data_IF_459921776901
#
_entry.id   IF_459921776901
#
_cell.length_a   1.000
_cell.length_b   1.000
_cell.length_c   1.000
_cell.angle_alpha   90.00
_cell.angle_beta   90.00
_cell.angle_gamma   90.00
#
_symmetry.space_group_name_H-M   'P 1'
#
loop_
_entity.id
_entity.type
_entity.pdbx_description
1 polymer ?
#
# COMPACT_ATOMS: atom_id res chain seq x y z
N UNK A 1 46.01 55.34 3.64
CA UNK A 1 44.42 54.59 2.71
C UNK A 1 44.70 53.11 2.90
N UNK A 2 43.36 52.46 2.70
CA UNK A 2 43.59 51.16 2.57
C UNK A 2 43.56 49.81 4.02
N UNK A 3 42.14 50.16 4.77
CA UNK A 3 41.83 49.03 6.09
C UNK A 3 40.39 48.83 5.52
N UNK A 4 39.69 48.66 4.72
CA UNK A 4 38.14 48.20 4.74
C UNK A 4 37.26 46.84 3.84
N UNK A 5 38.52 46.36 3.38
CA UNK A 5 37.72 45.19 2.69
C UNK A 5 37.96 43.55 3.12
N UNK A 6 38.23 43.69 4.32
CA UNK A 6 38.41 42.50 5.32
C UNK A 6 36.85 41.88 5.59
N UNK A 7 36.20 42.75 6.07
CA UNK A 7 34.65 42.95 6.63
C UNK A 7 33.28 42.61 5.57
N UNK A 8 33.49 43.14 4.90
CA UNK A 8 32.58 42.82 3.67
C UNK A 8 32.59 41.58 2.62
N UNK A 9 33.85 41.29 2.59
CA UNK A 9 34.10 39.63 2.24
C UNK A 9 33.52 38.30 2.79
N UNK A 10 33.42 38.50 4.30
CA UNK A 10 32.96 37.66 5.36
C UNK A 10 31.18 37.56 5.39
N UNK A 11 31.02 39.17 5.43
CA UNK A 11 29.62 39.14 5.35
C UNK A 11 28.89 38.39 3.92
N UNK A 12 29.67 38.72 2.71
CA UNK A 12 29.10 38.19 1.97
C UNK A 12 29.19 36.52 1.54
N UNK A 13 30.24 35.71 2.38
CA UNK A 13 30.32 34.52 2.34
C UNK A 13 29.20 33.66 3.20
N UNK A 14 29.00 34.98 4.14
CA UNK A 14 28.08 34.02 5.30
C UNK A 14 26.82 34.41 4.62
N UNK A 15 26.76 35.21 3.65
CA UNK A 15 24.99 35.06 2.71
C UNK A 15 24.66 34.01 1.83
N UNK A 16 25.62 34.12 1.11
CA UNK A 16 26.10 32.62 0.15
C UNK A 16 25.81 30.94 0.21
N UNK A 17 26.09 31.07 1.90
CA UNK A 17 26.12 29.84 2.97
C UNK A 17 24.99 29.88 3.32
N UNK A 18 24.43 30.74 3.87
CA UNK A 18 22.98 30.90 4.30
C UNK A 18 21.87 30.52 3.22
N UNK A 19 22.29 31.49 1.86
CA UNK A 19 21.50 31.08 0.52
C UNK A 19 21.91 29.64 0.28
N UNK A 20 22.81 29.23 0.22
CA UNK A 20 23.11 27.90 -0.16
C UNK A 20 22.52 26.50 0.85
N UNK A 21 22.02 26.68 2.10
CA UNK A 21 21.24 25.92 3.05
C UNK A 21 19.96 26.53 2.79
N UNK A 22 19.41 27.27 2.44
CA UNK A 22 18.60 27.58 2.56
C UNK A 22 17.79 27.14 1.30
N UNK A 23 18.59 27.32 0.44
CA UNK A 23 18.16 26.84 -1.38
C UNK A 23 18.27 25.47 -0.98
N UNK A 24 19.02 24.11 -0.20
CA UNK A 24 19.42 23.06 -0.01
C UNK A 24 18.20 22.65 0.82
N UNK A 25 17.84 23.13 2.30
CA UNK A 25 16.35 22.90 2.83
C UNK A 25 14.83 23.15 1.79
N UNK A 26 15.05 24.09 0.71
CA UNK A 26 14.17 24.47 -0.05
C UNK A 26 14.00 23.13 -1.47
N UNK A 27 15.03 22.58 -1.44
CA UNK A 27 15.11 21.88 -2.75
C UNK A 27 15.55 20.24 -2.17
N UNK A 28 15.40 19.88 -0.66
CA UNK A 28 15.18 18.54 -0.20
C UNK A 28 14.34 17.46 -0.84
N UNK A 29 14.36 17.10 -1.47
CA UNK A 29 12.91 15.96 -1.49
C UNK A 29 12.20 15.65 -0.16
N UNK A 30 10.73 16.39 0.05
CA UNK A 30 9.96 16.03 0.57
C UNK A 30 9.96 14.60 1.02
N UNK A 31 10.02 13.79 1.86
CA UNK A 31 9.46 12.88 2.01
C UNK A 31 8.33 12.18 2.12
N UNK A 32 8.02 10.81 2.01
CA UNK A 32 6.59 10.77 1.83
C UNK A 32 6.01 10.21 3.08
N UNK A 33 5.09 11.31 3.37
CA UNK A 33 4.75 11.02 4.80
C UNK A 33 3.40 10.12 4.95
N UNK A 34 3.09 9.35 6.10
CA UNK A 34 1.54 8.68 6.24
C UNK A 34 0.80 9.58 5.64
N UNK A 35 0.51 10.70 5.80
CA UNK A 35 -0.40 11.50 5.41
C UNK A 35 -0.77 11.96 3.90
N UNK A 36 0.43 11.50 2.83
CA UNK A 36 0.39 11.75 1.56
C UNK A 36 0.07 10.01 1.33
N UNK A 37 0.33 9.25 1.69
CA UNK A 37 0.02 8.01 1.95
C UNK A 37 -1.59 7.50 2.13
N UNK A 38 -1.80 8.13 3.03
CA UNK A 38 -3.60 8.24 2.89
C UNK A 38 -4.36 8.71 2.05
N UNK A 39 -3.73 10.07 1.49
CA UNK A 39 -3.98 11.16 0.28
C UNK A 39 -4.54 10.27 -0.46
N UNK A 40 -3.19 9.59 -1.16
CA UNK A 40 -2.75 8.23 -2.28
C UNK A 40 -3.58 7.25 -2.64
N UNK A 41 -4.00 6.54 -1.09
CA UNK A 41 -4.78 5.45 -1.09
C UNK A 41 -6.37 6.00 -1.31
N UNK A 42 -7.00 6.99 -0.61
CA UNK A 42 -8.29 7.89 -0.70
C UNK A 42 -8.35 8.09 -2.25
N UNK A 43 -7.47 8.73 -3.35
CA UNK A 43 -7.77 8.69 -4.39
C UNK A 43 -7.15 7.34 -5.15
N UNK A 44 -6.17 6.36 -5.17
CA UNK A 44 -6.52 5.51 -6.16
C UNK A 44 -8.06 4.27 -5.44
N UNK A 45 -8.31 4.47 -4.08
CA UNK A 45 -9.26 3.32 -3.64
C UNK A 45 -10.85 4.19 -4.38
N UNK A 46 -10.84 5.53 -4.65
CA UNK A 46 -11.83 6.44 -5.53
C UNK A 46 -11.64 5.90 -7.25
N UNK A 47 -10.84 5.96 -7.50
CA UNK A 47 -10.71 5.66 -8.90
C UNK A 47 -10.96 4.14 -9.53
N UNK A 48 -10.45 3.23 -8.45
CA UNK A 48 -10.47 1.82 -8.68
C UNK A 48 -12.04 1.45 -8.81
N UNK A 49 -12.87 2.07 -7.70
CA UNK A 49 -14.10 1.83 -7.71
C UNK A 49 -15.14 2.15 -8.90
N UNK A 50 -14.43 2.84 -9.54
CA UNK A 50 -15.04 3.56 -11.09
C UNK A 50 -15.09 2.08 -12.13
N UNK A 51 -16.07 1.74 -12.53
CA UNK A 51 -16.49 0.90 -13.98
C UNK A 51 -15.60 1.34 -15.27
N UNK A 52 -14.59 0.24 -14.79
CA UNK A 52 -14.05 0.20 -16.63
C UNK A 52 -12.61 1.14 -16.49
N UNK A 53 -11.83 1.62 -15.52
CA UNK A 53 -11.05 2.52 -14.98
C UNK A 53 -9.66 1.34 -14.90
N UNK A 54 -8.73 1.81 -16.25
CA UNK A 54 -7.46 0.93 -15.89
C UNK A 54 -6.83 1.17 -14.95
N UNK A 55 -5.97 0.32 -14.48
CA UNK A 55 -4.48 0.68 -13.48
C UNK A 55 -3.85 1.81 -13.77
N UNK A 56 -3.67 1.61 -15.03
CA UNK A 56 -2.56 2.75 -16.01
C UNK A 56 -3.24 3.85 -15.63
N UNK A 57 -4.57 3.82 -16.23
CA UNK A 57 -5.24 4.92 -15.73
C UNK A 57 -5.27 6.04 -14.36
N UNK A 58 -5.95 5.29 -13.57
CA UNK A 58 -5.73 5.45 -12.00
C UNK A 58 -4.43 5.90 -11.73
N UNK A 59 -3.25 5.46 -11.75
CA UNK A 59 -1.56 5.89 -11.83
C UNK A 59 -1.33 7.35 -12.31
N UNK A 60 -1.76 7.56 -13.59
CA UNK A 60 -1.75 9.14 -14.13
C UNK A 60 -2.51 10.14 -13.73
N UNK A 61 -4.04 9.45 -12.74
CA UNK A 61 -4.85 10.47 -12.57
C UNK A 61 -4.57 10.69 -11.44
N UNK A 62 -3.90 9.96 -10.39
CA UNK A 62 -3.39 10.37 -9.06
C UNK A 62 -1.99 11.05 -8.90
N UNK A 63 -0.93 10.35 -9.46
CA UNK A 63 0.15 11.52 -10.02
C UNK A 63 -0.10 13.15 -10.18
N UNK A 64 -1.24 12.83 -11.32
CA UNK A 64 -1.67 14.64 -10.93
C UNK A 64 -1.99 15.33 -10.22
N UNK A 65 -3.07 14.87 -9.37
CA UNK A 65 -3.48 15.15 -8.20
C UNK A 65 -2.93 14.90 -6.88
N UNK A 66 -1.54 14.42 -6.85
CA UNK A 66 -0.06 14.37 -5.85
C UNK A 66 0.07 15.77 -5.64
N UNK A 67 0.57 15.93 -4.16
CA UNK A 67 1.19 17.54 -4.30
C UNK A 67 2.75 17.02 -3.96
N UNK A 68 2.75 15.65 -3.18
CA UNK A 68 4.67 15.40 -2.78
C UNK A 68 4.91 15.09 -4.13
N UNK A 69 6.13 15.82 -4.63
CA UNK A 69 6.72 15.49 -5.55
C UNK A 69 7.71 14.54 -5.28
N UNK A 70 8.07 13.72 -4.68
CA UNK A 70 8.44 11.92 -4.55
C UNK A 70 7.78 11.33 -4.45
N UNK A 71 6.86 11.53 -4.32
CA UNK A 71 5.45 10.11 -4.45
C UNK A 71 4.50 10.57 -5.82
N UNK A 72 4.90 11.76 -6.35
CA UNK A 72 4.47 12.05 -8.24
C UNK A 72 5.07 11.14 -8.91
N UNK A 73 6.39 11.29 -8.60
CA UNK A 73 7.12 11.09 -9.92
C UNK A 73 6.88 9.62 -9.47
N UNK A 74 7.27 8.78 -8.60
CA UNK A 74 6.91 7.30 -7.95
C UNK A 74 5.84 6.92 -8.83
N UNK A 75 4.49 7.30 -8.71
CA UNK A 75 3.56 7.29 -9.43
C UNK A 75 3.55 7.14 -10.84
N UNK A 76 4.25 8.15 -11.54
CA UNK A 76 4.27 8.10 -12.34
C UNK A 76 4.90 7.06 -13.48
N UNK A 77 6.29 6.84 -12.69
CA UNK A 77 7.05 5.60 -13.06
C UNK A 77 5.99 4.47 -12.91
N UNK A 78 5.15 4.23 -11.47
CA UNK A 78 4.39 3.35 -11.59
C UNK A 78 3.31 2.93 -13.01
N UNK A 79 2.81 4.14 -13.61
CA UNK A 79 1.96 4.02 -14.52
C UNK A 79 2.53 3.71 -15.71
N UNK A 80 4.15 3.95 -15.83
CA UNK A 80 4.62 3.34 -16.92
C UNK A 80 4.84 2.03 -16.86
N UNK A 81 5.23 1.70 -15.39
CA UNK A 81 5.31 -0.03 -15.08
C UNK A 81 4.87 -0.93 -15.30
N UNK A 82 3.24 -0.03 -15.01
CA UNK A 82 2.27 -1.30 -15.05
C UNK A 82 1.65 -1.11 -16.44
N UNK A 83 2.01 -0.62 -17.30
CA UNK A 83 1.59 -0.53 -19.18
C UNK A 83 2.67 -1.52 -19.53
N UNK A 84 4.03 -1.76 -18.99
CA UNK A 84 5.17 -2.26 -19.93
C UNK A 84 5.75 -3.68 -18.65
N UNK A 85 5.73 -3.64 -17.76
CA UNK A 85 6.18 -4.83 -17.13
C UNK A 85 4.71 -5.76 -17.25
N UNK A 86 5.70 -7.37 -16.86
CA UNK A 86 4.26 -8.06 -16.56
C UNK A 86 4.79 -8.81 -14.99
N UNK A 87 4.24 -7.70 -14.62
CA UNK A 87 4.52 -7.89 -12.72
C UNK A 87 2.99 -7.51 -12.17
N UNK A 88 2.73 -8.46 -11.05
CA UNK A 88 1.55 -7.94 -10.68
C UNK A 88 2.27 -6.68 -9.45
N UNK A 89 0.62 -5.92 -8.96
CA UNK A 89 0.93 -4.41 -8.62
C UNK A 89 2.11 -4.87 -7.37
N UNK A 90 1.40 -5.00 -6.46
CA UNK A 90 2.20 -5.62 -5.27
C UNK A 90 3.77 -5.64 -5.87
N UNK A 91 4.07 -6.41 -6.79
CA UNK A 91 5.76 -6.53 -7.00
C UNK A 91 6.10 -4.91 -7.60
N UNK A 92 5.56 -4.60 -8.20
CA UNK A 92 6.23 -3.45 -8.76
C UNK A 92 5.82 -2.18 -7.62
N UNK A 93 4.90 -2.30 -6.71
CA UNK A 93 4.85 -1.11 -5.53
C UNK A 93 5.93 -1.33 -4.83
N UNK A 94 6.75 -3.03 -4.49
CA UNK A 94 7.64 -2.80 -3.84
C UNK A 94 9.08 -2.43 -4.64
N UNK A 95 9.42 -1.81 -5.49
CA UNK A 95 10.69 -1.00 -5.79
C UNK A 95 10.65 0.04 -5.49
N UNK A 96 9.65 0.18 -5.04
CA UNK A 96 9.73 1.97 -3.52
C UNK A 96 9.28 2.25 -2.65
N UNK A 97 10.42 1.25 -1.63
CA UNK A 97 10.61 0.88 -0.39
C UNK A 97 10.27 2.36 0.63
N UNK A 98 10.52 3.33 -0.26
CA UNK A 98 10.48 5.03 0.47
C UNK A 98 8.94 5.15 0.39
N UNK A 99 8.13 4.90 -0.51
CA UNK A 99 6.51 5.51 -0.36
C UNK A 99 5.74 4.32 0.15
N UNK A 100 6.34 2.80 -0.38
CA UNK A 100 5.44 1.47 -0.05
C UNK A 100 6.18 0.86 0.86
N UNK A 101 6.04 1.01 2.15
CA UNK A 101 6.51 0.33 3.28
C UNK A 101 5.76 -1.46 3.33
N UNK A 102 6.46 -2.42 3.64
CA UNK A 102 6.19 -4.02 3.66
C UNK A 102 4.63 -3.99 3.95
N UNK A 103 3.94 -3.07 5.36
CA UNK A 103 2.93 -3.12 5.44
C UNK A 103 1.45 -2.97 4.35
N UNK A 104 2.20 -1.95 3.75
CA UNK A 104 1.40 -1.04 2.94
C UNK A 104 1.04 -2.28 1.48
N UNK A 105 2.65 -3.11 1.46
CA UNK A 105 2.65 -3.50 0.40
C UNK A 105 2.17 -4.99 0.53
N UNK A 106 2.01 -5.76 1.51
CA UNK A 106 0.94 -6.79 2.20
C UNK A 106 -0.47 -6.37 2.06
N UNK A 107 -1.02 -5.18 2.50
CA UNK A 107 -2.41 -5.10 2.36
C UNK A 107 -2.50 -4.94 0.50
N UNK A 108 -1.96 -4.51 -0.14
CA UNK A 108 -2.63 -4.35 -1.58
C UNK A 108 -2.25 -5.72 -1.76
N UNK A 109 -1.50 -6.75 -1.84
CA UNK A 109 -1.11 -7.70 -2.37
C UNK A 109 -2.37 -8.52 -2.10
N UNK A 110 -3.02 -8.64 -0.21
CA UNK A 110 -4.01 -9.44 -0.46
C UNK A 110 -5.47 -8.74 -0.86
N UNK A 111 -5.28 -7.28 -0.84
CA UNK A 111 -6.52 -6.55 -1.53
C UNK A 111 -6.58 -7.06 -3.00
N UNK A 112 -5.58 -6.94 -3.89
CA UNK A 112 -5.98 -7.12 -5.17
C UNK A 112 -6.14 -8.59 -5.22
N UNK A 113 -5.81 -9.89 -4.51
CA UNK A 113 -6.05 -11.07 -4.64
C UNK A 113 -7.33 -10.95 -4.64
N UNK A 114 -8.24 -10.46 -3.42
CA UNK A 114 -9.40 -11.04 -3.05
C UNK A 114 -10.28 -10.10 -3.72
N UNK A 115 -10.14 -9.28 -5.23
CA UNK A 115 -10.64 -8.48 -5.80
C UNK A 115 -11.69 -7.11 -5.12
N UNK A 116 -10.68 -6.74 -3.76
CA UNK A 116 -10.97 -5.52 -2.86
C UNK A 116 -9.89 -4.69 -2.59
N UNK A 117 -8.74 -4.71 -3.66
CA UNK A 117 -8.12 -3.44 -3.45
C UNK A 117 -8.79 -1.86 -3.51
N UNK A 118 -9.63 -1.50 -4.16
CA UNK A 118 -10.72 -0.62 -3.93
C UNK A 118 -11.19 0.31 -2.26
N UNK A 119 -11.60 -1.19 -1.59
CA UNK A 119 -11.73 -1.70 -0.35
C UNK A 119 -10.98 -1.02 0.76
N UNK A 120 -9.98 -2.00 0.48
CA UNK A 120 -8.85 -2.17 1.16
C UNK A 120 -8.17 -0.38 1.24
N UNK A 121 -8.01 0.26 -0.15
CA UNK A 121 -7.28 1.74 -0.09
C UNK A 121 -7.89 2.37 0.70
N UNK A 122 -9.66 2.96 0.86
CA UNK A 122 -10.78 3.08 1.33
C UNK A 122 -10.29 2.99 2.98
N UNK A 123 -9.78 2.26 3.62
CA UNK A 123 -9.67 1.48 4.60
C UNK A 123 -8.41 1.97 4.93
N UNK A 124 -6.87 2.03 4.69
CA UNK A 124 -5.76 2.21 4.58
C UNK A 124 -5.90 4.05 4.39
N UNK A 125 -6.47 4.74 3.52
CA UNK A 125 -6.89 6.04 3.97
C UNK A 125 -7.62 7.06 5.06
N UNK A 126 -8.53 5.90 5.73
CA UNK A 126 -8.67 6.19 6.76
C UNK A 126 -8.17 6.17 8.36
N UNK A 127 -7.19 5.31 8.10
CA UNK A 127 -6.70 4.28 9.41
C UNK A 127 -5.20 4.07 9.53
N UNK A 128 -4.73 4.62 8.45
CA UNK A 128 -3.34 4.50 7.98
C UNK A 128 -2.47 5.00 8.90
N UNK A 129 -2.29 4.84 10.23
CA UNK A 129 -1.28 5.88 11.57
C UNK A 129 0.14 6.15 10.87
N UNK A 130 0.11 7.42 12.02
CA UNK A 130 1.77 8.15 11.18
C UNK A 130 3.19 7.20 11.83
N UNK A 131 2.37 6.53 12.93
CA UNK A 131 3.63 5.58 13.57
C UNK A 131 3.65 4.19 12.88
N UNK A 132 4.92 4.12 12.19
CA UNK A 132 4.95 2.73 11.36
C UNK A 132 4.92 1.45 12.31
N UNK A 133 5.57 1.55 13.69
CA UNK A 133 4.84 0.17 14.43
C UNK A 133 3.62 -0.04 14.85
N UNK A 134 2.40 0.89 15.07
CA UNK A 134 1.20 0.98 14.59
C UNK A 134 0.81 0.31 13.10
N UNK A 135 1.07 0.91 12.26
CA UNK A 135 0.85 0.34 10.31
C UNK A 135 0.51 -0.83 10.42
N UNK A 136 1.09 -2.26 11.11
CA UNK A 136 1.00 -3.55 11.00
C UNK A 136 -0.67 -4.17 11.66
N UNK A 137 -1.04 -3.40 13.35
CA UNK A 137 -2.10 -3.63 13.65
C UNK A 137 -3.03 -3.48 12.76
N UNK A 138 -2.93 -1.89 12.31
CA UNK A 138 -4.03 -1.44 11.34
C UNK A 138 -4.30 -2.37 9.84
N UNK A 139 -3.14 -2.56 9.47
CA UNK A 139 -3.23 -3.71 8.46
C UNK A 139 -3.86 -4.97 8.27
N UNK A 140 -3.13 -5.52 9.42
CA UNK A 140 -4.15 -6.85 10.36
C UNK A 140 -5.51 -6.68 10.13
N UNK A 141 -5.80 -5.90 10.74
CA UNK A 141 -7.28 -5.66 11.01
C UNK A 141 -8.07 -5.28 9.85
N UNK A 142 -7.45 -4.75 9.12
CA UNK A 142 -8.41 -4.05 7.70
C UNK A 142 -8.52 -5.59 7.02
N UNK A 143 -7.21 -6.68 6.80
CA UNK A 143 -7.15 -7.61 6.16
C UNK A 143 -7.97 -8.63 5.99
N UNK A 144 -7.72 -8.86 7.62
CA UNK A 144 -8.75 -10.00 8.81
C UNK A 144 -10.34 -9.56 7.96
N UNK A 145 -10.75 -8.17 8.43
CA UNK A 145 -12.06 -7.71 8.20
C UNK A 145 -12.88 -8.31 6.53
N UNK A 146 -11.70 -7.57 5.62
CA UNK A 146 -12.16 -8.05 4.54
C UNK A 146 -11.89 -9.11 4.07
N UNK A 147 -11.08 -10.18 4.01
CA UNK A 147 -11.21 -11.77 4.18
C UNK A 147 -12.18 -12.25 4.87
N UNK A 148 -12.94 -12.11 6.31
CA UNK A 148 -13.49 -12.97 6.62
C UNK A 148 -15.00 -12.62 5.43
N UNK A 149 -15.16 -11.50 4.84
CA UNK A 149 -16.43 -11.03 4.23
C UNK A 149 -15.88 -11.68 2.86
N UNK A 150 -14.66 -11.56 2.38
CA UNK A 150 -14.57 -12.31 0.81
C UNK A 150 -14.27 -14.17 0.63
N UNK A 151 -14.47 -14.61 1.93
CA UNK A 151 -14.88 -16.14 2.62
C UNK A 151 -16.54 -16.49 1.87
N UNK A 152 -17.20 -15.90 2.01
CA UNK A 152 -18.87 -15.66 1.34
C UNK A 152 -18.79 -15.17 -0.24
N UNK A 153 -17.59 -14.66 -0.99
CA UNK A 153 -18.02 -14.41 -2.27
C UNK A 153 -18.57 -15.24 -3.06
N UNK A 154 -19.72 -15.27 -3.62
CA UNK A 154 -20.07 -16.22 -4.97
C UNK A 154 -19.75 -15.69 -5.99
N UNK A 155 -19.07 -14.69 -6.63
CA UNK A 155 -18.68 -14.36 -7.93
C UNK A 155 -17.54 -15.12 -8.57
N UNK A 156 -16.29 -15.25 -7.32
CA UNK A 156 -15.47 -15.68 -7.47
C UNK A 156 -14.91 -16.54 -6.70
N UNK A 157 -14.50 -18.56 -7.10
CA UNK A 157 -14.14 -18.98 -5.92
C UNK A 157 -12.43 -18.95 -5.37
N UNK A 158 -12.26 -18.22 -6.35
CA UNK A 158 -10.33 -17.52 -6.20
C UNK A 158 -10.47 -16.18 -5.36
N UNK A 159 -11.75 -15.68 -4.91
CA UNK A 159 -11.61 -14.74 -3.84
C UNK A 159 -11.74 -15.83 -2.42
N UNK A 160 -12.58 -16.62 -2.53
CA UNK A 160 -12.45 -17.47 -1.37
C UNK A 160 -11.31 -18.04 -0.84
N UNK A 161 -10.54 -18.46 -2.14
CA UNK A 161 -9.20 -19.15 -1.88
C UNK A 161 -8.10 -17.96 -1.48
N UNK A 162 -8.21 -17.13 -1.98
CA UNK A 162 -7.23 -15.69 -1.63
C UNK A 162 -7.45 -15.36 -0.35
N UNK A 163 -8.47 -15.34 0.15
CA UNK A 163 -9.49 -15.02 1.77
C UNK A 163 -8.70 -15.83 2.54
N UNK A 164 -8.56 -17.02 2.41
CA UNK A 164 -8.18 -18.61 3.07
C UNK A 164 -6.83 -18.04 3.32
N UNK A 165 -5.74 -17.86 2.15
CA UNK A 165 -4.54 -17.58 2.63
C UNK A 165 -4.11 -16.28 3.09
N UNK A 166 -5.19 -15.09 2.80
CA UNK A 166 -4.60 -13.93 3.32
C UNK A 166 -5.01 -14.34 5.38
N UNK A 167 -5.84 -14.74 5.75
CA UNK A 167 -6.26 -15.54 7.24
C UNK A 167 -5.26 -16.72 7.54
N UNK A 168 -4.42 -17.30 6.46
CA UNK A 168 -3.44 -18.01 7.03
C UNK A 168 -1.72 -17.40 7.46
N UNK A 169 -1.67 -16.45 6.38
CA UNK A 169 -0.82 -15.23 6.75
C UNK A 169 -0.94 -14.42 7.81
N UNK A 170 -1.63 -14.40 8.40
CA UNK A 170 -2.71 -13.75 9.36
C UNK A 170 -2.27 -14.36 10.56
N UNK A 171 -2.34 -15.89 10.60
CA UNK A 171 -2.01 -16.61 12.00
C UNK A 171 -3.14 -16.23 12.79
N UNK A 172 -4.12 -15.70 12.67
CA UNK A 172 -5.41 -15.24 13.59
C UNK A 172 -6.03 -16.46 13.67
N UNK A 173 -5.98 -17.60 14.85
CA UNK A 173 -6.74 -18.31 15.20
C UNK A 173 -8.60 -18.44 15.48
N UNK A 174 -8.49 -17.27 15.71
CA UNK A 174 -10.03 -16.41 15.75
C UNK A 174 -10.98 -16.37 14.81
N UNK A 175 -10.59 -17.04 13.38
CA UNK A 175 -11.39 -17.07 12.30
C UNK A 175 -11.62 -18.54 12.05
N UNK A 176 -11.71 -19.51 12.88
CA UNK A 176 -11.84 -21.11 12.39
C UNK A 176 -13.01 -21.33 12.10
N UNK A 177 -14.04 -20.34 13.17
CA UNK A 177 -15.37 -20.84 13.19
C UNK A 177 -16.02 -20.26 11.55
N UNK A 178 -15.56 -19.08 11.16
CA UNK A 178 -15.25 -18.51 9.61
C UNK A 178 -15.03 -19.62 8.48
N UNK A 179 -13.87 -20.60 8.88
CA UNK A 179 -13.20 -21.38 7.72
C UNK A 179 -13.94 -22.47 7.38
N UNK A 180 -14.62 -22.85 8.97
CA UNK A 180 -15.24 -24.27 8.77
C UNK A 180 -16.55 -24.57 7.76
N UNK A 181 -17.38 -24.01 7.31
CA UNK A 181 -18.30 -23.85 6.40
C UNK A 181 -17.41 -24.51 4.63
N UNK A 182 -16.12 -23.32 4.52
CA UNK A 182 -15.05 -24.05 3.62
C UNK A 182 -14.66 -24.80 3.15
N UNK A 183 -14.72 -25.95 3.65
CA UNK A 183 -14.30 -27.33 3.72
C UNK A 183 -15.77 -28.31 3.10
N UNK A 184 -16.44 -27.98 3.50
CA UNK A 184 -18.31 -28.25 2.16
C UNK A 184 -18.15 -27.18 1.10
N UNK A 185 -17.24 -26.55 0.56
CA UNK A 185 -17.40 -25.42 -1.04
C UNK A 185 -17.19 -26.52 -1.83
N UNK A 186 -17.99 -25.67 -2.97
CA UNK A 186 -18.64 -26.66 -4.00
C UNK A 186 -17.26 -26.74 -4.62
N UNK A 187 -16.09 -26.27 -4.98
CA UNK A 187 -15.06 -25.78 -5.46
C UNK A 187 -13.83 -26.66 -4.81
N UNK A 188 -13.06 -27.75 -5.20
CA UNK A 188 -12.25 -28.27 -4.95
C UNK A 188 -10.88 -27.84 -4.28
N UNK A 189 -10.76 -26.65 -4.96
CA UNK A 189 -9.53 -26.28 -4.60
C UNK A 189 -9.73 -24.83 -3.62
N UNK A 190 -10.96 -24.88 -3.19
CA UNK A 190 -11.44 -23.95 -1.86
C UNK A 190 -11.74 -24.87 -0.73
N UNK A 191 -11.81 -26.08 -0.94
CA UNK A 191 -12.25 -26.91 0.02
C UNK A 191 -10.69 -27.40 0.73
N UNK A 192 -9.26 -27.58 -0.44
CA UNK A 192 -8.04 -27.98 0.34
C UNK A 192 -7.46 -26.72 0.88
N UNK A 193 -7.95 -25.59 0.03
CA UNK A 193 -7.20 -24.25 0.89
C UNK A 193 -7.98 -23.96 2.22
N UNK A 194 -8.87 -24.55 2.81
CA UNK A 194 -9.68 -24.23 4.03
C UNK A 194 -8.75 -25.51 4.81
N UNK A 195 -8.19 -26.67 4.60
CA UNK A 195 -7.63 -27.68 5.21
C UNK A 195 -6.01 -27.08 5.53
N UNK A 196 -5.55 -26.86 4.75
CA UNK A 196 -4.00 -25.76 4.47
C UNK A 196 -4.05 -24.99 5.38
N UNK A 197 -5.28 -24.20 5.61
CA UNK A 197 -5.17 -22.97 6.58
C UNK A 197 -5.29 -23.28 7.91
N UNK A 198 -6.48 -24.40 7.67
CA UNK A 198 -6.76 -24.73 9.06
C UNK A 198 -5.32 -25.79 9.64
N UNK A 199 -4.77 -26.27 8.66
CA UNK A 199 -3.49 -26.80 9.12
C UNK A 199 -2.63 -25.92 10.35
N UNK A 200 -2.17 -24.72 9.64
CA UNK A 200 -1.42 -23.76 9.57
C UNK A 200 -1.88 -22.58 10.81
N UNK A 201 -3.15 -22.80 11.10
CA UNK A 201 -3.49 -22.22 12.20
C UNK A 201 -3.39 -23.29 13.68
N UNK A 202 -3.13 -24.45 12.97
CA UNK A 202 -2.89 -25.39 14.21
C UNK A 202 -3.75 -26.46 14.25
N UNK A 203 -4.78 -26.34 13.65
CA UNK A 203 -5.82 -27.36 13.69
C UNK A 203 -5.78 -28.94 12.80
N UNK A 204 -6.14 -29.87 13.57
CA UNK A 204 -6.17 -30.94 12.69
C UNK A 204 -6.93 -31.45 11.94
N UNK A 205 -6.92 -31.48 10.58
CA UNK A 205 -7.83 -31.66 9.99
C UNK A 205 -7.91 -33.34 9.55
N UNK A 206 -8.97 -33.89 9.31
CA UNK A 206 -9.03 -34.96 9.11
C UNK A 206 -9.67 -35.45 7.51
#
# INVERSE_FOLDING_TARGET
MHRHYGSVALIGISLVILMGILVYWITMPREVSAADIRRFSETMGALLAERGRSLVQCFLLAAERERNPALRRILLKLHSDVSTKSAPLYALMSEYPEAFNAEFIFAVKHGARMGRLDTVLRELSRQWPDEPEKQREVVRKIIKTVAIKSLRDPSDWFYRRSALQALAELGDRNVVSQILPLLQDPVPQVREAAKETLQRLGYAVK
#
